data_IF_191532934699
#
_entry.id   IF_191532934699
#
_cell.length_a   1.000
_cell.length_b   1.000
_cell.length_c   1.000
_cell.angle_alpha   90.00
_cell.angle_beta   90.00
_cell.angle_gamma   90.00
#
_symmetry.space_group_name_H-M   'P 1'
#
loop_
_entity.id
_entity.type
_entity.pdbx_description
1 polymer ?
#
# COMPACT_ATOMS: atom_id res chain seq x y z
N UNK A 1 50.52 -14.96 -37.48
CA UNK A 1 49.82 -15.55 -36.08
C UNK A 1 48.87 -14.20 -35.31
N UNK A 2 47.53 -13.76 -35.61
CA UNK A 2 46.81 -12.83 -34.82
C UNK A 2 46.15 -13.76 -33.69
N UNK A 3 46.49 -13.18 -32.21
CA UNK A 3 45.90 -14.07 -31.42
C UNK A 3 44.29 -12.92 -30.63
N UNK A 4 43.36 -14.04 -31.04
CA UNK A 4 42.36 -12.75 -30.42
C UNK A 4 41.41 -13.36 -29.54
N UNK A 5 41.97 -12.12 -28.55
CA UNK A 5 41.11 -12.65 -27.34
C UNK A 5 39.52 -12.46 -27.41
N UNK A 6 38.87 -13.61 -27.23
CA UNK A 6 37.58 -13.25 -26.84
C UNK A 6 37.03 -12.80 -25.14
N UNK A 7 36.97 -11.87 -24.77
CA UNK A 7 35.98 -10.96 -24.10
C UNK A 7 34.85 -11.90 -23.88
N UNK A 8 34.68 -12.93 -22.66
CA UNK A 8 33.64 -13.17 -22.07
C UNK A 8 32.70 -12.24 -20.99
N UNK A 9 32.20 -11.18 -21.58
CA UNK A 9 31.49 -10.63 -20.61
C UNK A 9 30.47 -11.42 -20.17
N UNK A 10 30.97 -12.00 -18.84
CA UNK A 10 29.81 -12.49 -17.71
C UNK A 10 28.37 -11.17 -17.36
N UNK A 11 27.72 -11.24 -18.05
CA UNK A 11 26.48 -10.05 -17.01
C UNK A 11 25.74 -11.27 -16.07
N UNK A 12 26.30 -10.86 -14.90
CA UNK A 12 25.63 -10.58 -13.29
C UNK A 12 24.69 -10.31 -13.28
N UNK A 13 23.71 -10.76 -14.08
CA UNK A 13 21.79 -10.17 -12.98
C UNK A 13 21.91 -10.68 -11.39
N UNK A 14 22.44 -9.42 -10.79
CA UNK A 14 22.04 -9.26 -9.62
C UNK A 14 20.08 -9.11 -9.63
N UNK A 15 19.49 -10.30 -9.18
CA UNK A 15 18.09 -10.34 -8.85
C UNK A 15 17.77 -9.45 -7.74
N UNK A 16 17.67 -8.44 -7.69
CA UNK A 16 17.01 -7.69 -6.70
C UNK A 16 16.04 -8.43 -5.80
N UNK A 17 15.98 -8.02 -4.88
CA UNK A 17 14.77 -8.97 -4.06
C UNK A 17 13.42 -8.31 -4.74
N UNK A 18 12.75 -8.45 -5.36
CA UNK A 18 11.68 -8.33 -5.88
C UNK A 18 10.78 -8.76 -4.22
N UNK A 19 9.80 -7.84 -4.22
CA UNK A 19 9.02 -7.50 -3.20
C UNK A 19 7.98 -8.21 -3.49
N UNK A 20 7.59 -9.99 -3.54
CA UNK A 20 6.91 -10.96 -3.69
C UNK A 20 5.52 -10.06 -3.02
N UNK A 21 4.85 -10.02 -4.37
CA UNK A 21 3.64 -9.67 -4.32
C UNK A 21 2.95 -11.23 -4.04
N UNK A 22 2.02 -11.51 -2.60
CA UNK A 22 1.44 -12.80 -2.64
C UNK A 22 1.30 -13.79 -3.94
N UNK A 23 0.38 -12.74 -4.42
CA UNK A 23 0.28 -13.80 -5.82
C UNK A 23 0.57 -12.65 -7.08
N UNK A 24 1.88 -13.57 -7.76
CA UNK A 24 1.81 -13.24 -8.47
C UNK A 24 1.59 -12.68 -9.59
N UNK A 25 1.62 -11.26 -10.46
CA UNK A 25 0.79 -10.81 -10.89
C UNK A 25 0.19 -11.49 -12.56
N UNK A 26 1.21 -12.26 -12.91
CA UNK A 26 0.82 -12.61 -14.14
C UNK A 26 -0.31 -14.17 -13.66
N UNK A 27 -0.61 -14.52 -12.50
CA UNK A 27 -1.94 -15.58 -12.54
C UNK A 27 -3.36 -14.13 -12.40
N UNK A 28 -2.99 -13.36 -11.84
CA UNK A 28 -4.01 -12.28 -11.11
C UNK A 28 -4.52 -11.60 -12.73
N UNK A 29 -3.45 -11.84 -13.83
CA UNK A 29 -3.98 -11.05 -14.94
C UNK A 29 -4.49 -12.17 -16.52
N UNK A 30 -4.52 -13.36 -15.68
CA UNK A 30 -4.79 -14.55 -16.80
C UNK A 30 -6.76 -14.46 -17.17
N UNK A 31 -6.72 -15.01 -18.51
CA UNK A 31 -7.67 -14.76 -18.72
C UNK A 31 -9.13 -15.72 -18.27
N UNK A 32 -10.26 -15.38 -18.74
CA UNK A 32 -11.36 -16.22 -17.96
C UNK A 32 -11.46 -18.00 -17.93
N UNK A 33 -11.03 -18.11 -19.23
CA UNK A 33 -11.04 -19.60 -19.67
C UNK A 33 -9.55 -20.15 -19.02
N UNK A 34 -8.25 -19.36 -18.54
CA UNK A 34 -7.56 -19.76 -17.65
C UNK A 34 -8.01 -20.25 -16.41
N UNK A 35 -8.93 -19.58 -15.57
CA UNK A 35 -9.43 -19.60 -14.64
C UNK A 35 -10.01 -21.15 -14.42
N UNK A 36 -10.69 -21.17 -15.48
CA UNK A 36 -11.59 -22.84 -15.78
C UNK A 36 -10.92 -23.92 -15.99
N UNK A 37 -9.51 -23.57 -16.37
CA UNK A 37 -8.50 -24.75 -16.69
C UNK A 37 -7.96 -25.55 -15.38
N UNK A 38 -7.44 -26.87 -15.58
CA UNK A 38 -6.42 -27.11 -14.26
C UNK A 38 -5.90 -26.71 -13.89
N UNK A 39 -4.79 -25.82 -14.74
CA UNK A 39 -3.71 -25.26 -13.96
C UNK A 39 -5.03 -23.99 -13.38
N UNK A 40 -5.37 -23.43 -13.84
CA UNK A 40 -5.92 -22.09 -12.93
C UNK A 40 -6.88 -22.80 -11.37
N UNK A 41 -7.28 -23.91 -11.83
CA UNK A 41 -7.96 -24.16 -10.46
C UNK A 41 -7.00 -24.94 -9.62
N UNK A 42 -5.63 -25.91 -10.13
CA UNK A 42 -4.86 -25.86 -9.13
C UNK A 42 -4.14 -24.65 -8.47
N UNK A 43 -3.54 -23.57 -9.27
CA UNK A 43 -3.17 -22.40 -8.78
C UNK A 43 -3.91 -22.24 -7.19
N UNK A 44 -5.50 -22.21 -8.04
CA UNK A 44 -6.46 -21.61 -7.12
C UNK A 44 -6.76 -22.43 -5.65
N UNK A 45 -6.23 -23.47 -5.52
CA UNK A 45 -6.08 -24.90 -4.77
C UNK A 45 -4.86 -24.56 -4.07
N UNK A 46 -3.63 -24.27 -4.40
CA UNK A 46 -2.81 -23.86 -3.96
C UNK A 46 -3.00 -22.24 -2.62
N UNK A 47 -3.55 -21.41 -3.31
CA UNK A 47 -3.57 -20.09 -2.77
C UNK A 47 -4.52 -20.65 -1.26
N UNK A 48 -5.41 -21.87 -1.36
CA UNK A 48 -5.94 -22.21 -0.31
C UNK A 48 -5.25 -22.81 0.97
N UNK A 49 -4.28 -23.21 0.46
CA UNK A 49 -4.04 -23.98 1.35
C UNK A 49 -2.84 -22.78 2.49
N UNK A 50 -2.79 -21.94 2.02
CA UNK A 50 -2.31 -20.37 2.40
C UNK A 50 -3.08 -20.22 3.65
N UNK A 51 -4.19 -20.40 3.26
CA UNK A 51 -5.00 -19.57 4.63
C UNK A 51 -4.97 -19.95 6.38
N UNK A 52 -4.55 -18.88 6.74
CA UNK A 52 -4.67 -19.20 8.31
C UNK A 52 -6.20 -19.64 8.99
N UNK A 53 -5.91 -20.07 10.03
CA UNK A 53 -7.03 -20.71 10.55
C UNK A 53 -8.27 -19.45 10.96
N UNK A 54 -7.80 -17.99 10.74
CA UNK A 54 -8.68 -17.12 11.01
C UNK A 54 -9.30 -16.23 9.93
N UNK A 55 -8.59 -16.77 8.34
CA UNK A 55 -8.70 -16.71 7.33
C UNK A 55 -8.06 -15.41 5.89
N UNK A 56 -7.10 -14.96 6.97
CA UNK A 56 -6.29 -14.26 6.81
C UNK A 56 -4.76 -15.08 5.48
N UNK A 57 -3.68 -13.90 4.84
CA UNK A 57 -3.17 -14.69 4.00
C UNK A 57 -1.15 -14.16 4.75
N UNK A 58 -0.23 -14.74 4.76
CA UNK A 58 0.87 -14.11 5.45
C UNK A 58 1.56 -13.67 4.39
N UNK A 59 2.25 -12.52 4.31
CA UNK A 59 2.64 -11.26 3.48
C UNK A 59 3.95 -11.91 2.60
N UNK A 60 4.84 -11.59 1.47
CA UNK A 60 5.88 -11.88 1.03
C UNK A 60 5.91 -13.77 0.75
N UNK A 61 4.91 -14.02 1.03
CA UNK A 61 5.14 -15.88 0.20
C UNK A 61 4.59 -15.63 -0.84
N UNK A 62 4.90 -16.66 -1.68
CA UNK A 62 4.50 -16.89 -2.94
C UNK A 62 3.34 -18.11 -2.96
N UNK A 63 1.99 -17.54 -2.72
CA UNK A 63 0.43 -18.57 -2.31
C UNK A 63 0.22 -19.30 -3.26
N UNK A 64 0.67 -18.44 -4.65
CA UNK A 64 0.16 -19.25 -5.91
C UNK A 64 0.91 -20.99 -6.29
N UNK A 65 2.45 -20.75 -6.52
CA UNK A 65 3.38 -21.43 -7.25
C UNK A 65 3.41 -23.14 -6.32
N UNK A 66 3.12 -22.74 -5.42
CA UNK A 66 3.22 -24.12 -4.80
C UNK A 66 2.12 -24.54 -3.15
N UNK A 67 1.21 -25.32 -3.16
CA UNK A 67 1.19 -25.69 -1.71
C UNK A 67 1.71 -25.66 -0.33
N UNK A 68 1.14 -24.79 0.45
CA UNK A 68 1.66 -25.21 2.12
C UNK A 68 1.70 -25.88 2.32
N UNK A 69 2.68 -26.87 3.09
CA UNK A 69 3.23 -28.16 3.68
C UNK A 69 3.20 -28.16 4.88
N UNK A 70 2.79 -26.99 6.19
CA UNK A 70 2.82 -26.99 7.35
C UNK A 70 1.71 -27.18 8.06
N UNK A 71 1.38 -26.65 9.02
CA UNK A 71 0.18 -26.86 9.84
C UNK A 71 -0.05 -25.03 9.86
N UNK A 72 -1.14 -25.17 9.12
CA UNK A 72 -1.59 -23.42 9.05
C UNK A 72 -1.77 -22.46 10.43
N UNK A 73 -1.51 -23.17 11.39
CA UNK A 73 -1.42 -22.44 12.87
C UNK A 73 -0.48 -21.49 13.18
N UNK A 74 0.70 -22.52 12.31
CA UNK A 74 1.86 -21.91 12.21
C UNK A 74 1.85 -20.03 10.91
N UNK A 75 0.97 -20.44 10.36
CA UNK A 75 0.85 -19.32 9.11
C UNK A 75 0.70 -17.75 10.22
N UNK A 76 1.23 -16.77 10.15
CA UNK A 76 0.49 -15.67 10.41
C UNK A 76 0.21 -14.52 9.29
N UNK A 77 -1.18 -13.93 9.10
CA UNK A 77 -1.36 -13.20 8.21
C UNK A 77 -2.02 -11.88 8.68
N UNK A 78 -1.97 -10.93 7.17
CA UNK A 78 -1.80 -9.78 7.46
C UNK A 78 -2.37 -9.07 6.54
N UNK A 79 -2.92 -7.92 6.59
CA UNK A 79 -3.13 -6.71 5.33
C UNK A 79 -1.47 -5.89 4.57
N UNK A 80 -0.60 -6.16 5.10
CA UNK A 80 0.71 -5.52 5.01
C UNK A 80 0.92 -6.48 3.36
N UNK A 81 1.33 -5.22 2.39
CA UNK A 81 2.46 -5.91 1.19
C UNK A 81 0.71 -6.64 0.16
N UNK A 82 -0.31 -6.06 -0.31
CA UNK A 82 -1.85 -6.88 -0.61
C UNK A 82 -1.49 -8.03 0.27
N UNK A 83 -1.17 -8.93 0.82
CA UNK A 83 -1.28 -10.28 1.44
C UNK A 83 -3.07 -9.78 2.30
N UNK A 84 -3.69 -11.29 2.22
CA UNK A 84 -4.81 -11.18 2.16
C UNK A 84 -5.86 -10.88 1.43
N UNK A 85 -6.10 -9.36 0.65
CA UNK A 85 -6.73 -9.06 -0.26
C UNK A 85 -6.38 -9.52 -2.16
N UNK A 86 -5.15 -9.87 -1.92
CA UNK A 86 -5.28 -10.13 -3.68
C UNK A 86 -5.81 -11.66 -3.65
N UNK A 87 -5.40 -12.31 -2.65
CA UNK A 87 -5.63 -13.96 -2.25
C UNK A 87 -7.48 -13.35 -2.37
N UNK A 88 -8.04 -12.76 -1.57
CA UNK A 88 -9.02 -13.11 -1.96
C UNK A 88 -9.69 -12.17 -3.02
N UNK A 89 -9.42 -11.27 -3.65
CA UNK A 89 -9.89 -11.01 -5.41
C UNK A 89 -9.60 -12.06 -6.13
N UNK A 90 -8.20 -13.31 -6.15
CA UNK A 90 -7.79 -14.45 -6.97
C UNK A 90 -8.83 -15.12 -6.02
N UNK A 91 -9.53 -15.61 -5.54
CA UNK A 91 -10.38 -16.49 -5.18
C UNK A 91 -11.95 -15.91 -5.36
N UNK A 92 -12.31 -15.22 -5.20
CA UNK A 92 -13.45 -14.43 -5.72
C UNK A 92 -13.55 -15.08 -7.29
N UNK A 93 -12.81 -14.36 -7.93
CA UNK A 93 -12.66 -14.58 -9.62
C UNK A 93 -12.56 -16.30 -9.75
N UNK A 94 -12.03 -16.89 -9.19
CA UNK A 94 -11.64 -18.09 -9.15
C UNK A 94 -13.17 -18.64 -8.94
N UNK A 95 -13.81 -18.31 -8.19
CA UNK A 95 -15.15 -18.95 -7.66
C UNK A 95 -16.30 -18.69 -8.72
N UNK A 96 -16.25 -17.05 -9.48
CA UNK A 96 -17.17 -16.68 -10.18
C UNK A 96 -16.96 -17.51 -11.36
N UNK A 97 -15.91 -17.75 -11.70
CA UNK A 97 -15.87 -18.84 -13.21
C UNK A 97 -16.12 -20.15 -12.92
N UNK A 98 -15.74 -20.96 -11.92
CA UNK A 98 -15.83 -21.76 -11.70
C UNK A 98 -16.86 -22.99 -11.10
N UNK A 99 -17.85 -22.14 -10.15
CA UNK A 99 -18.15 -22.06 -9.06
C UNK A 99 -17.99 -23.87 -8.18
N UNK A 100 -17.05 -23.49 -7.83
CA UNK A 100 -16.36 -24.55 -7.12
C UNK A 100 -16.38 -23.84 -4.90
N UNK A 101 -17.32 -24.17 -4.63
CA UNK A 101 -17.86 -24.09 -3.36
C UNK A 101 -16.44 -24.12 -2.12
N UNK A 102 -15.17 -24.24 -2.28
CA UNK A 102 -14.18 -24.22 -1.22
C UNK A 102 -13.67 -22.67 -1.63
N UNK A 103 -13.60 -22.18 -3.12
CA UNK A 103 -13.03 -21.34 -3.11
C UNK A 103 -14.13 -19.68 -2.70
N UNK A 104 -14.99 -20.23 -2.47
CA UNK A 104 -16.61 -19.18 -2.00
C UNK A 104 -16.16 -19.40 -0.73
N UNK A 105 -16.20 -20.46 0.27
CA UNK A 105 -15.81 -20.45 1.40
C UNK A 105 -14.62 -20.15 2.10
N UNK A 106 -13.98 -20.00 1.08
CA UNK A 106 -12.56 -19.35 1.85
C UNK A 106 -12.74 -17.81 1.72
N UNK A 107 -13.17 -17.20 0.84
CA UNK A 107 -13.50 -15.88 0.39
C UNK A 107 -14.57 -15.25 1.82
N UNK A 108 -15.51 -16.12 2.38
CA UNK A 108 -16.06 -15.28 3.28
C UNK A 108 -15.69 -15.54 4.35
N UNK A 109 -14.68 -16.45 4.98
CA UNK A 109 -13.67 -16.98 5.96
C UNK A 109 -13.26 -15.55 5.58
N UNK A 110 -12.33 -15.22 4.63
CA UNK A 110 -10.89 -13.70 4.47
C UNK A 110 -12.46 -12.18 4.99
N UNK A 111 -13.50 -12.33 3.98
CA UNK A 111 -13.92 -11.29 4.75
C UNK A 111 -14.53 -11.07 5.61
N UNK A 112 -15.04 -11.68 6.38
CA UNK A 112 -15.09 -11.95 7.66
C UNK A 112 -14.19 -11.81 8.71
N UNK A 113 -12.97 -12.33 8.74
CA UNK A 113 -11.38 -11.82 9.15
C UNK A 113 -11.36 -10.06 8.48
N UNK A 114 -11.77 -9.90 8.03
CA UNK A 114 -11.53 -8.17 7.39
C UNK A 114 -12.19 -7.28 8.13
N UNK A 115 -13.77 -7.89 8.45
CA UNK A 115 -15.04 -7.28 9.32
C UNK A 115 -14.94 -7.51 10.88
N UNK A 116 -14.23 -8.42 11.07
CA UNK A 116 -13.97 -8.59 12.56
C UNK A 116 -12.61 -7.78 13.02
N UNK A 117 -11.36 -7.21 11.91
CA UNK A 117 -10.54 -6.47 12.14
C UNK A 117 -10.70 -5.01 12.05
N UNK A 118 -12.25 -4.95 11.74
CA UNK A 118 -12.22 -3.37 11.90
C UNK A 118 -12.40 -2.69 12.80
N UNK A 119 -11.54 -1.28 13.59
CA UNK A 119 -12.03 -0.76 14.80
C UNK A 119 -13.31 -0.15 14.67
N UNK A 120 -13.86 0.26 16.02
CA UNK A 120 -15.39 1.32 16.13
C UNK A 120 -15.29 1.85 15.08
N UNK A 121 -13.60 2.89 14.83
CA UNK A 121 -13.77 3.68 14.92
C UNK A 121 -13.47 4.09 13.12
N UNK A 122 -13.68 2.57 12.18
CA UNK A 122 -13.43 2.39 11.14
C UNK A 122 -12.10 2.74 10.60
N UNK A 123 -11.09 2.37 11.41
CA UNK A 123 -9.99 2.09 10.93
C UNK A 123 -9.32 0.00 10.74
N UNK A 124 -7.98 -0.01 10.26
CA UNK A 124 -7.91 -1.44 10.36
C UNK A 124 -6.33 -1.19 10.80
N UNK A 125 -6.07 -2.01 11.85
CA UNK A 125 -4.93 -2.38 12.21
C UNK A 125 -3.46 -3.60 11.31
N UNK A 126 -2.91 -2.77 10.87
CA UNK A 126 -1.83 -4.24 9.77
C UNK A 126 -1.72 -5.56 10.36
N UNK A 127 -2.19 -5.87 11.08
CA UNK A 127 -2.51 -7.61 11.25
C UNK A 127 -3.47 -7.54 12.42
N UNK A 128 -3.96 -8.83 12.23
CA UNK A 128 -5.19 -9.05 13.06
C UNK A 128 -5.21 -10.37 13.38
N UNK A 129 -5.53 -11.61 14.65
CA UNK A 129 -5.52 -10.74 15.84
C UNK A 129 -4.59 -9.61 15.97
N UNK A 130 -5.19 -8.49 17.06
CA UNK A 130 -4.57 -7.73 17.78
C UNK A 130 -3.14 -8.04 18.50
N UNK A 131 -1.87 -7.64 18.00
CA UNK A 131 -0.46 -7.71 18.89
C UNK A 131 -0.13 -6.77 19.98
N UNK A 132 0.55 -6.54 20.58
CA UNK A 132 1.35 -5.31 21.47
C UNK A 132 2.14 -4.77 20.69
N UNK A 133 2.41 -4.84 19.69
CA UNK A 133 3.64 -4.41 18.40
C UNK A 133 2.67 -2.66 17.79
N UNK A 134 3.66 -2.05 17.14
CA UNK A 134 2.59 -0.78 16.21
C UNK A 134 2.12 -1.62 15.49
N UNK A 135 1.83 -2.43 15.10
CA UNK A 135 0.93 -3.24 13.85
C UNK A 135 -0.61 -3.24 14.06
N UNK A 136 -0.65 -3.21 15.40
CA UNK A 136 -1.50 -2.68 16.02
C UNK A 136 -2.64 -1.34 15.63
N UNK A 137 -1.66 -0.37 15.12
CA UNK A 137 -2.32 0.98 14.95
C UNK A 137 -2.73 1.00 13.28
N UNK A 138 -3.93 2.16 13.31
CA UNK A 138 -4.52 2.23 11.66
C UNK A 138 -3.31 2.39 10.94
N UNK A 139 -3.55 1.65 9.36
CA UNK A 139 -2.04 1.82 9.14
C UNK A 139 -2.80 2.42 7.98
N UNK A 140 -2.03 3.23 7.00
CA UNK A 140 -1.89 3.28 5.61
C UNK A 140 -0.76 3.03 5.14
N UNK A 141 0.21 2.84 5.85
CA UNK A 141 1.61 1.57 5.38
C UNK A 141 1.72 1.17 4.15
N UNK A 142 2.12 0.99 3.38
CA UNK A 142 2.05 0.17 2.26
C UNK A 142 0.30 -0.10 1.45
N UNK A 143 -0.65 1.45 1.71
CA UNK A 143 -1.45 0.86 1.16
C UNK A 143 -2.95 -0.23 2.05
N UNK A 144 -1.75 -0.43 3.11
CA UNK A 144 -2.91 -1.50 3.94
C UNK A 144 -4.43 -1.51 3.47
N UNK A 145 -4.92 -0.06 4.69
CA UNK A 145 -6.16 0.25 4.75
C UNK A 145 -6.85 0.19 3.26
N UNK A 146 -6.18 1.12 2.52
CA UNK A 146 -7.17 1.26 1.24
C UNK A 146 -6.76 0.55 0.42
N UNK A 147 -6.44 -0.52 0.04
CA UNK A 147 -6.68 -2.04 -0.50
C UNK A 147 -7.73 -2.66 0.29
N UNK A 148 -8.34 -2.69 1.14
CA UNK A 148 -9.11 -3.25 2.41
C UNK A 148 -10.20 -2.81 2.01
N UNK A 149 -10.19 -0.87 1.63
CA UNK A 149 -11.82 -0.20 1.49
C UNK A 149 -11.59 -0.33 -0.11
N UNK A 150 -10.96 -0.41 -0.93
CA UNK A 150 -11.24 -1.02 -2.27
C UNK A 150 -11.98 -2.29 -2.76
N UNK A 151 -11.50 -3.23 -1.98
CA UNK A 151 -11.77 -4.27 -2.19
C UNK A 151 -13.41 -4.39 -1.36
N UNK A 152 -13.35 -3.49 -0.67
CA UNK A 152 -14.83 -4.04 0.39
C UNK A 152 -15.55 -3.05 -0.75
N UNK A 153 -15.74 -1.61 -1.42
CA UNK A 153 -16.34 -0.83 -2.26
C UNK A 153 -16.45 -2.03 -3.25
N UNK A 154 -15.41 -2.55 -4.28
CA UNK A 154 -15.72 -3.43 -5.03
C UNK A 154 -17.09 -4.90 -4.70
N UNK A 155 -16.70 -5.09 -3.67
CA UNK A 155 -17.68 -6.01 -2.99
C UNK A 155 -18.80 -5.65 -2.73
N UNK A 156 -19.48 -4.15 -2.28
CA UNK A 156 -20.57 -3.32 -2.69
C UNK A 156 -21.30 -3.24 -3.60
N UNK A 157 -20.66 -2.85 -4.52
CA UNK A 157 -21.05 -2.22 -5.89
C UNK A 157 -20.30 -2.93 -7.16
N UNK A 158 -19.86 -4.01 -7.36
CA UNK A 158 -19.49 -4.56 -8.23
C UNK A 158 -20.47 -5.98 -8.71
N UNK A 159 -20.45 -6.28 -9.98
CA UNK A 159 -21.60 -7.49 -10.18
C UNK A 159 -20.40 -8.90 -10.16
N UNK A 160 -19.19 -8.60 -10.05
CA UNK A 160 -17.96 -9.69 -10.15
C UNK A 160 -18.81 -10.12 -8.29
N UNK A 161 -19.15 -9.66 -7.73
CA UNK A 161 -19.59 -10.22 -6.36
C UNK A 161 -20.74 -10.40 -6.32
N UNK A 162 -21.99 -10.52 -7.02
CA UNK A 162 -23.31 -11.06 -6.76
C UNK A 162 -23.46 -12.17 -6.55
N UNK A 163 -22.44 -13.11 -6.14
CA UNK A 163 -22.79 -14.40 -5.90
C UNK A 163 -22.82 -13.95 -4.36
N UNK A 164 -22.27 -13.04 -3.83
CA UNK A 164 -22.77 -12.64 -2.14
C UNK A 164 -23.97 -12.24 -1.78
N UNK A 165 -24.28 -12.96 -0.46
CA UNK A 165 -25.99 -11.88 -0.31
C UNK A 165 -25.80 -10.59 0.22
N UNK A 166 -26.92 -10.14 0.17
CA UNK A 166 -27.22 -8.61 0.37
C UNK A 166 -26.75 -8.38 1.70
N UNK A 167 -26.74 -9.15 2.26
CA UNK A 167 -26.08 -9.36 4.21
C UNK A 167 -24.43 -8.59 4.47
N UNK A 168 -23.61 -9.51 3.31
CA UNK A 168 -22.98 -9.30 3.15
C UNK A 168 -21.95 -7.62 2.71
N UNK A 169 -22.72 -7.36 1.57
CA UNK A 169 -22.67 -6.44 0.40
C UNK A 169 -22.85 -5.32 1.61
N UNK A 170 -24.08 -5.54 2.02
CA UNK A 170 -24.26 -4.22 2.96
C UNK A 170 -23.35 -3.89 4.14
N UNK A 171 -23.06 -5.16 4.89
CA UNK A 171 -21.84 -4.75 5.66
C UNK A 171 -20.08 -4.72 5.02
N UNK A 172 -20.17 -4.48 4.11
CA UNK A 172 -19.00 -4.28 3.22
C UNK A 172 -19.47 -2.54 3.01
N UNK A 173 -20.12 -2.22 2.35
CA UNK A 173 -20.51 -1.11 2.23
C UNK A 173 -20.38 0.15 3.81
N UNK A 174 -21.26 -0.87 4.26
CA UNK A 174 -20.83 0.28 5.80
C UNK A 174 -19.64 0.30 6.50
N UNK A 175 -18.71 -1.12 6.12
CA UNK A 175 -17.43 -0.49 6.44
C UNK A 175 -16.57 0.18 5.98
N UNK A 176 -16.86 0.47 4.80
CA UNK A 176 -16.15 1.52 3.64
C UNK A 176 -16.60 2.89 4.44
N UNK A 177 -17.79 3.25 4.78
CA UNK A 177 -18.55 4.36 5.16
C UNK A 177 -17.84 4.43 6.15
N UNK A 178 -17.65 3.73 6.98
CA UNK A 178 -17.02 3.87 8.53
C UNK A 178 -15.26 4.05 8.26
N UNK A 179 -14.78 3.41 7.22
CA UNK A 179 -13.17 3.79 6.91
C UNK A 179 -13.06 5.09 6.11
N UNK A 180 -14.28 5.46 5.60
CA UNK A 180 -13.68 7.03 5.19
C UNK A 180 -14.17 7.88 5.93
N UNK A 181 -14.83 7.74 6.93
CA UNK A 181 -14.77 8.58 8.49
C UNK A 181 -13.39 8.71 9.20
N UNK A 182 -13.06 7.25 8.91
CA UNK A 182 -11.89 7.77 9.87
C UNK A 182 -10.66 7.76 9.09
N UNK A 183 -10.46 7.82 7.68
CA UNK A 183 -9.26 9.14 7.21
C UNK A 183 -9.70 10.59 6.92
N UNK A 184 -11.08 11.20 7.26
CA UNK A 184 -11.20 12.37 7.22
C UNK A 184 -10.76 12.75 8.58
N UNK A 185 -11.36 11.92 9.87
CA UNK A 185 -10.67 12.00 10.67
C UNK A 185 -9.07 11.90 11.57
N UNK A 186 -8.32 11.03 10.51
CA UNK A 186 -6.92 10.83 10.98
C UNK A 186 -6.25 12.09 9.79
N UNK A 187 -6.75 12.78 8.80
CA UNK A 187 -6.47 13.83 8.45
C UNK A 187 -5.73 14.59 8.89
N UNK A 188 -4.20 15.35 8.86
CA UNK A 188 -3.38 16.51 9.43
C UNK A 188 -3.88 17.89 9.48
N UNK A 189 -4.23 18.79 10.60
CA UNK A 189 -3.67 19.85 10.19
C UNK A 189 -2.81 20.63 10.77
N UNK A 190 -3.16 21.68 9.79
CA UNK A 190 -1.67 22.97 10.34
C UNK A 190 -2.53 24.04 9.97
N UNK A 191 -2.39 24.97 11.08
CA UNK A 191 -3.00 26.19 11.01
C UNK A 191 -4.17 26.12 10.41
N UNK A 192 -5.09 25.16 10.94
CA UNK A 192 -6.91 24.94 10.49
C UNK A 192 -6.76 24.70 9.03
N UNK A 193 -5.64 24.18 8.87
CA UNK A 193 -5.53 23.68 6.67
C UNK A 193 -5.69 22.35 7.18
N UNK A 194 -6.31 21.91 6.25
CA UNK A 194 -5.67 19.82 6.05
C UNK A 194 -5.07 19.55 5.43
N UNK A 195 -3.96 18.70 5.79
CA UNK A 195 -2.63 18.54 4.31
C UNK A 195 -2.93 16.90 4.31
N UNK A 196 -1.95 15.86 4.69
CA UNK A 196 -1.90 14.94 4.47
C UNK A 196 -2.09 14.27 5.65
N UNK A 197 -1.90 13.14 5.22
CA UNK A 197 -1.86 11.69 6.30
C UNK A 197 -0.77 11.17 6.96
N UNK A 198 -0.17 11.06 8.42
CA UNK A 198 0.94 9.61 8.27
C UNK A 198 0.67 8.53 7.60
N UNK A 199 1.70 7.83 8.07
CA UNK A 199 1.47 6.14 7.68
C UNK A 199 0.74 5.50 8.94
N UNK A 200 1.18 5.72 9.46
CA UNK A 200 0.40 4.88 10.88
C UNK A 200 -0.20 5.89 11.79
N UNK A 201 -1.45 6.08 12.24
CA UNK A 201 -2.27 6.34 13.29
C UNK A 201 -3.01 5.73 14.78
N UNK A 202 -2.34 6.35 15.89
CA UNK A 202 -2.62 5.66 17.10
C UNK A 202 -4.28 4.91 16.91
N UNK A 203 -4.91 3.89 17.56
CA UNK A 203 -5.95 3.49 16.91
C UNK A 203 -6.61 3.66 18.00
N UNK A 204 -6.85 4.47 19.08
CA UNK A 204 -7.38 5.50 19.87
C UNK A 204 -7.96 6.60 19.93
N UNK A 205 -6.60 7.69 19.59
CA UNK A 205 -6.70 8.96 19.61
C UNK A 205 -6.61 9.52 18.46
N UNK A 206 -6.35 8.25 17.15
CA UNK A 206 -6.30 9.00 15.86
C UNK A 206 -5.36 10.03 15.65
N UNK A 207 -3.87 9.98 16.13
CA UNK A 207 -3.01 11.17 16.18
C UNK A 207 -1.71 10.35 15.14
N UNK A 208 -1.44 11.23 14.73
CA UNK A 208 0.29 10.67 14.15
C UNK A 208 0.98 9.73 15.18
N UNK A 209 1.55 8.29 14.86
CA UNK A 209 2.12 7.60 15.43
C UNK A 209 3.46 6.98 15.45
N UNK A 210 4.23 6.43 16.26
CA UNK A 210 5.36 5.83 15.83
C UNK A 210 5.07 4.15 15.22
N UNK A 211 5.95 3.64 14.21
CA UNK A 211 6.22 2.37 13.97
C UNK A 211 7.25 1.88 14.06
N UNK A 212 8.13 1.60 13.23
CA UNK A 212 9.16 0.89 13.52
C UNK A 212 10.44 2.33 14.04
N UNK A 213 11.58 1.89 14.39
CA UNK A 213 12.14 3.20 14.93
C UNK A 213 12.74 4.33 14.03
N UNK A 214 12.44 3.80 12.54
CA UNK A 214 12.84 5.28 11.79
C UNK A 214 11.18 5.21 10.97
N UNK A 215 10.53 5.52 11.37
CA UNK A 215 8.97 5.34 11.31
C UNK A 215 8.25 6.55 12.12
N UNK A 216 8.58 7.69 12.15
CA UNK A 216 8.04 8.46 13.11
C UNK A 216 6.85 9.51 12.91
N UNK A 217 5.91 9.70 13.69
CA UNK A 217 4.95 10.50 13.39
C UNK A 217 5.18 11.31 12.43
N UNK A 218 4.55 12.15 11.34
CA UNK A 218 4.78 12.80 10.28
C UNK A 218 3.87 12.68 9.06
N UNK A 219 4.31 13.87 8.73
CA UNK A 219 2.84 13.87 7.20
C UNK A 219 3.96 12.92 6.29
N UNK A 220 3.17 12.29 5.24
CA UNK A 220 3.76 11.10 4.89
C UNK A 220 3.45 11.70 3.33
N UNK A 221 4.63 11.91 2.50
CA UNK A 221 4.99 12.30 0.86
C UNK A 221 4.46 10.89 0.23
N UNK A 222 4.47 9.72 0.67
CA UNK A 222 4.45 8.27 -0.27
C UNK A 222 2.85 7.99 0.22
N UNK A 223 2.66 7.48 1.26
CA UNK A 223 1.52 6.92 1.86
C UNK A 223 0.06 7.68 1.46
N UNK A 224 0.18 9.13 1.69
CA UNK A 224 -0.80 9.77 1.10
C UNK A 224 -1.86 9.96 -0.04
N UNK A 225 -0.60 9.22 -1.03
CA UNK A 225 -1.24 9.39 -2.62
C UNK A 225 -2.52 8.53 -2.49
N UNK A 226 -2.32 7.02 -2.06
CA UNK A 226 -2.77 5.98 -1.94
C UNK A 226 -3.87 6.26 -1.31
N UNK A 227 -4.64 7.47 -0.10
CA UNK A 227 -5.72 7.90 0.41
C UNK A 227 -6.11 8.91 -0.69
N UNK A 228 -5.58 9.39 -1.10
CA UNK A 228 -6.06 10.75 -1.99
C UNK A 228 -6.73 9.83 -3.02
N UNK A 229 -6.09 9.04 -3.92
CA UNK A 229 -6.46 7.94 -5.00
C UNK A 229 -7.95 7.44 -4.50
N UNK A 230 -7.95 6.86 -3.36
CA UNK A 230 -9.02 6.03 -2.80
C UNK A 230 -10.22 6.98 -2.77
N UNK A 231 -9.92 8.69 -2.21
CA UNK A 231 -10.92 9.31 -2.02
C UNK A 231 -11.63 10.30 -3.63
N UNK A 232 -10.72 9.82 -4.64
CA UNK A 232 -10.89 10.31 -5.54
C UNK A 232 -11.82 9.28 -6.14
N UNK A 233 -11.54 7.89 -6.16
CA UNK A 233 -12.85 6.98 -6.61
C UNK A 233 -13.72 7.26 -6.39
N UNK A 234 -14.01 7.46 -5.18
CA UNK A 234 -15.66 7.64 -5.04
C UNK A 234 -16.72 8.43 -5.90
N UNK A 235 -17.64 8.06 -6.43
CA UNK A 235 -17.96 8.61 -7.48
C UNK A 235 -19.24 10.04 -6.98
N UNK A 236 -19.18 10.01 -5.97
CA UNK A 236 -20.13 11.21 -5.14
C UNK A 236 -19.51 11.57 -4.25
N UNK A 237 -18.68 12.74 -4.17
CA UNK A 237 -17.80 12.68 -2.90
C UNK A 237 -18.41 13.83 -2.30
N UNK A 238 -18.61 13.78 -0.67
CA UNK A 238 -19.33 14.84 -0.45
C UNK A 238 -18.48 16.36 -0.12
N UNK A 239 -19.01 17.39 0.73
CA UNK A 239 -17.77 18.69 0.35
C UNK A 239 -16.78 17.85 1.33
N UNK A 240 -16.88 17.23 2.73
CA UNK A 240 -15.79 17.00 3.54
C UNK A 240 -14.17 16.16 2.65
N UNK A 241 -15.14 15.53 1.87
CA UNK A 241 -13.97 14.21 0.97
C UNK A 241 -13.30 15.29 -0.27
N UNK A 242 -13.90 16.24 -0.63
CA UNK A 242 -13.71 17.36 -1.83
C UNK A 242 -12.74 18.58 -1.15
N UNK A 243 -13.09 18.50 0.21
CA UNK A 243 -11.89 19.01 1.12
C UNK A 243 -10.77 18.71 1.59
N UNK A 244 -10.97 17.49 1.79
CA UNK A 244 -9.69 16.48 2.21
C UNK A 244 -8.80 16.28 1.15
N UNK A 245 -9.20 15.83 -0.28
CA UNK A 245 -8.28 15.83 -1.42
C UNK A 245 -7.64 16.94 -1.75
N UNK A 246 -8.62 18.17 -1.91
CA UNK A 246 -8.12 19.58 -1.81
C UNK A 246 -7.18 20.06 -1.29
N UNK A 247 -7.52 19.99 0.04
CA UNK A 247 -5.58 20.50 1.31
C UNK A 247 -4.39 19.38 0.98
N UNK A 248 -4.71 17.76 0.78
CA UNK A 248 -3.93 16.98 0.70
C UNK A 248 -3.12 17.35 -0.39
N UNK A 249 -3.86 17.67 -1.45
CA UNK A 249 -2.91 17.85 -2.96
C UNK A 249 -2.34 19.62 -3.08
N UNK A 250 -3.26 20.65 -2.37
CA UNK A 250 -2.30 21.40 -2.29
C UNK A 250 -0.85 21.18 -1.80
N UNK A 251 -0.88 20.56 0.03
CA UNK A 251 -0.14 20.34 0.47
C UNK A 251 1.12 19.71 -0.79
N UNK A 252 0.62 18.54 -0.79
CA UNK A 252 1.61 17.86 -2.03
C UNK A 252 2.91 19.51 -3.25
N UNK A 253 1.83 19.85 -3.66
CA UNK A 253 2.31 21.04 -4.09
C UNK A 253 3.15 22.24 -3.34
N UNK A 254 2.75 22.45 -2.26
CA UNK A 254 3.58 23.17 -1.16
C UNK A 254 4.82 22.65 -0.91
N UNK A 255 5.41 20.94 -0.89
CA UNK A 255 6.37 20.62 -0.31
C UNK A 255 7.02 19.91 -1.15
N UNK A 256 6.36 20.08 -2.77
CA UNK A 256 7.65 19.71 -3.75
C UNK A 256 9.09 20.05 -3.83
N UNK A 257 10.03 19.00 -3.91
CA UNK A 257 11.33 19.07 -3.88
C UNK A 257 11.76 19.35 -5.35
N UNK A 258 12.42 20.31 -5.91
CA UNK A 258 13.35 19.93 -7.50
C UNK A 258 14.06 20.34 -7.39
N UNK A 259 14.87 20.38 -8.77
CA UNK A 259 16.51 20.55 -8.66
C UNK A 259 17.56 19.60 -7.91
N UNK A 260 16.79 18.66 -7.10
CA UNK A 260 17.89 17.21 -7.07
C UNK A 260 17.40 15.89 -7.76
N UNK A 261 18.53 15.10 -7.35
CA UNK A 261 18.03 13.83 -7.83
C UNK A 261 18.79 12.69 -6.75
N UNK A 262 18.19 11.86 -6.42
CA UNK A 262 19.13 10.05 -6.05
C UNK A 262 19.60 9.75 -6.51
N UNK A 263 21.33 10.20 -6.31
CA UNK A 263 22.04 8.89 -7.28
C UNK A 263 22.68 7.62 -6.37
N UNK A 264 23.05 6.34 -7.51
CA UNK A 264 23.20 4.90 -6.97
C UNK A 264 24.89 5.54 -7.60
N UNK A 265 25.74 5.21 -5.98
CA UNK A 265 27.24 5.13 -6.26
C UNK A 265 27.85 3.93 -5.94
N UNK A 266 28.55 3.36 -5.59
CA UNK A 266 29.78 2.96 -5.61
C UNK A 266 31.06 3.57 -4.38
N UNK A 267 30.65 2.97 -2.80
CA UNK A 267 31.29 3.85 -1.76
C UNK A 267 32.52 3.33 -2.03
N UNK A 268 33.50 3.59 -1.02
CA UNK A 268 34.88 3.43 -0.64
C UNK A 268 35.25 2.02 -0.53
N UNK A 269 33.98 1.72 0.33
CA UNK A 269 34.34 -0.09 1.05
C UNK A 269 33.69 -0.91 -0.10
N UNK A 270 33.19 -0.49 -1.60
CA UNK A 270 32.46 -1.48 -2.55
C UNK A 270 31.40 -1.77 -2.26
N UNK A 271 30.58 -1.34 -1.85
CA UNK A 271 29.11 -0.90 -1.63
C UNK A 271 28.14 -0.48 -2.24
N UNK A 272 27.05 -0.48 -2.93
CA UNK A 272 26.19 0.19 -3.36
C UNK A 272 25.69 1.68 -2.37
N UNK A 273 25.53 2.81 -2.98
CA UNK A 273 25.17 3.42 -1.77
C UNK A 273 24.24 4.51 -2.81
N UNK A 274 23.50 5.44 -1.92
CA UNK A 274 22.73 6.94 -2.78
C UNK A 274 23.26 8.41 -1.85
N UNK A 275 23.68 8.89 -2.65
CA UNK A 275 23.30 10.06 -2.33
C UNK A 275 22.55 11.28 -3.43
N UNK A 276 22.31 12.55 -2.79
CA UNK A 276 21.25 13.34 -3.16
C UNK A 276 22.47 14.26 -4.04
N UNK A 277 22.31 14.35 -5.61
CA UNK A 277 22.95 15.42 -6.43
C UNK A 277 22.35 16.29 -6.95
N UNK A 278 22.90 17.85 -6.70
CA UNK A 278 22.24 19.17 -7.35
C UNK A 278 21.63 17.90 -8.98
N UNK A 279 20.72 18.58 -9.45
CA UNK A 279 19.94 18.76 -10.66
C UNK A 279 18.76 19.49 -11.31
N UNK A 280 19.03 20.35 -11.73
CA UNK A 280 17.71 21.32 -12.73
C UNK A 280 17.22 20.79 -12.96
N UNK A 281 17.25 19.73 -14.06
CA UNK A 281 16.28 19.07 -15.00
C UNK A 281 15.55 17.99 -13.84
N UNK A 282 16.06 17.42 -12.77
CA UNK A 282 15.42 16.31 -12.59
C UNK A 282 13.92 16.75 -12.66
N UNK A 283 13.26 15.38 -12.19
CA UNK A 283 11.64 15.39 -11.79
C UNK A 283 11.55 15.81 -10.91
N UNK A 284 10.56 15.95 -10.21
CA UNK A 284 10.00 16.58 -9.09
C UNK A 284 9.77 15.72 -8.28
N UNK A 285 10.19 15.41 -6.68
CA UNK A 285 10.28 14.55 -5.35
C UNK A 285 9.41 14.73 -4.31
N UNK A 286 9.06 13.85 -3.91
CA UNK A 286 8.96 14.39 -2.10
C UNK A 286 9.46 13.33 -1.35
N UNK A 287 9.70 13.83 -0.49
CA UNK A 287 10.20 13.07 0.65
C UNK A 287 8.85 12.00 1.41
N UNK A 288 9.72 11.46 1.91
CA UNK A 288 8.77 9.97 2.78
C UNK A 288 8.14 10.31 3.93
N UNK A 289 8.87 11.18 4.55
CA UNK A 289 8.26 11.75 6.34
C UNK A 289 9.08 13.45 6.12
N UNK A 290 7.59 14.13 6.63
CA UNK A 290 7.79 15.67 6.54
C UNK A 290 7.57 16.03 7.91
N UNK A 291 8.06 16.62 9.21
CA UNK A 291 8.14 17.17 10.11
C UNK A 291 6.53 18.19 10.04
N UNK A 292 5.95 17.57 11.09
CA UNK A 292 4.13 17.85 11.42
C UNK A 292 3.78 19.31 10.87
N UNK A 293 5.27 20.41 11.88
CA UNK A 293 5.04 21.71 12.37
C UNK A 293 5.73 22.49 11.43
N UNK A 294 6.24 21.88 10.76
CA UNK A 294 7.50 22.76 9.70
C UNK A 294 7.54 22.16 8.11
N UNK A 295 6.83 21.31 7.91
CA UNK A 295 7.07 20.93 6.64
C UNK A 295 8.30 20.30 6.08
N UNK A 296 9.43 20.46 6.84
CA UNK A 296 10.76 19.77 6.38
C UNK A 296 11.02 18.38 6.10
N UNK A 297 11.37 17.77 5.41
CA UNK A 297 12.11 16.79 5.10
C UNK A 297 12.47 16.27 6.31
N UNK A 298 12.82 14.77 6.67
CA UNK A 298 13.32 14.57 8.01
C UNK A 298 13.89 12.87 7.53
N UNK A 299 14.48 12.37 8.22
CA UNK A 299 15.32 11.27 8.03
C UNK A 299 15.68 10.56 9.43
N UNK A 300 15.69 9.15 9.61
CA UNK A 300 15.98 8.52 10.53
C UNK A 300 16.44 7.00 10.26
N UNK A 301 17.34 6.76 11.29
CA UNK A 301 17.82 5.46 11.24
C UNK A 301 17.57 4.78 12.32
N UNK A 302 17.82 3.81 12.63
CA UNK A 302 17.16 2.81 13.69
C UNK A 302 17.59 3.00 15.32
N UNK A 303 18.05 4.07 15.43
CA UNK A 303 18.27 4.89 17.17
C UNK A 303 16.98 6.10 17.11
N UNK A 304 16.43 6.13 15.97
CA UNK A 304 14.61 7.00 16.49
C UNK A 304 15.56 8.13 16.17
N UNK A 305 16.72 8.95 15.83
CA UNK A 305 16.79 10.39 16.32
C UNK A 305 16.51 11.26 14.64
N UNK A 306 16.06 11.94 14.81
CA UNK A 306 15.54 12.93 13.79
C UNK A 306 16.90 13.66 13.13
N UNK A 307 16.96 13.31 11.74
CA UNK A 307 17.97 14.21 11.10
C UNK A 307 17.45 15.22 10.16
N UNK A 308 18.16 15.83 9.03
CA UNK A 308 17.61 16.78 8.57
C UNK A 308 18.47 16.69 7.03
N UNK A 309 19.23 16.02 7.17
CA UNK A 309 19.70 15.66 5.80
C UNK A 309 19.75 14.29 5.47
N UNK A 310 19.82 14.18 4.59
CA UNK A 310 19.67 12.29 3.74
C UNK A 310 21.29 12.03 4.19
N UNK A 311 22.10 12.78 3.83
CA UNK A 311 23.82 12.48 4.40
C UNK A 311 24.22 11.73 5.49
N UNK A 312 23.14 12.12 6.60
CA UNK A 312 23.26 12.12 7.95
C UNK A 312 22.77 10.66 8.61
N UNK A 313 21.83 10.15 7.38
CA UNK A 313 21.66 8.95 7.73
C UNK A 313 22.56 7.58 7.74
N UNK A 314 22.77 6.22 7.88
CA UNK A 314 23.67 5.24 7.74
C UNK A 314 23.37 4.58 6.33
N UNK A 315 24.48 4.19 5.48
CA UNK A 315 24.37 3.91 4.28
C UNK A 315 23.05 2.74 3.90
N UNK A 316 23.03 1.88 4.93
CA UNK A 316 21.74 0.75 4.91
C UNK A 316 20.57 1.57 5.17
N UNK A 317 20.40 2.26 5.93
CA UNK A 317 19.10 3.21 5.45
C UNK A 317 19.04 3.97 3.83
N UNK A 318 19.57 4.40 4.13
CA UNK A 318 19.92 5.16 2.53
C UNK A 318 19.57 4.32 1.28
N UNK A 319 19.75 2.96 1.13
CA UNK A 319 19.75 1.76 0.64
C UNK A 319 18.66 1.24 0.34
N UNK A 320 18.62 0.98 1.77
CA UNK A 320 17.39 -0.22 2.06
C UNK A 320 16.28 0.80 2.51
N UNK A 321 15.91 1.58 2.42
CA UNK A 321 14.49 2.63 2.72
C UNK A 321 14.32 3.23 1.55
N UNK A 322 12.83 3.69 0.95
CA UNK A 322 13.05 4.82 -0.20
C UNK A 322 12.12 6.61 0.86
N UNK A 323 13.51 7.08 1.12
CA UNK A 323 13.43 8.33 1.63
C UNK A 323 12.80 9.26 0.56
N UNK A 324 12.94 9.13 -0.60
CA UNK A 324 12.53 9.67 -1.63
C UNK A 324 11.71 9.20 -2.40
N UNK A 325 10.84 9.60 -3.30
CA UNK A 325 10.62 9.16 -4.62
C UNK A 325 9.57 10.33 -5.02
N UNK A 326 8.63 9.72 -6.54
CA UNK A 326 8.19 10.44 -7.66
C UNK A 326 6.37 10.32 -7.28
N UNK A 327 6.18 9.94 -6.23
CA UNK A 327 5.36 9.00 -6.08
C UNK A 327 3.75 9.70 -5.93
N UNK A 328 4.15 11.20 -5.90
CA UNK A 328 2.55 12.58 -6.66
C UNK A 328 3.19 12.88 -7.61
N UNK A 329 3.85 12.74 -8.31
CA UNK A 329 4.17 13.31 -9.88
C UNK A 329 2.79 13.10 -10.71
N UNK A 330 2.19 11.69 -10.78
CA UNK A 330 0.89 11.34 -11.57
C UNK A 330 -0.59 11.89 -11.16
N UNK A 331 -0.66 11.80 -9.54
CA UNK A 331 -1.56 12.39 -9.06
C UNK A 331 -1.91 13.87 -9.42
N UNK A 332 -0.72 14.69 -9.20
CA UNK A 332 -0.86 16.06 -9.57
C UNK A 332 -1.08 16.42 -10.64
N UNK A 333 -0.07 16.11 -11.73
CA UNK A 333 0.05 16.26 -12.98
C UNK A 333 -1.17 15.50 -14.23
N UNK A 334 -1.66 14.84 -13.37
CA UNK A 334 -2.75 13.92 -14.20
C UNK A 334 -4.26 13.68 -13.80
N UNK A 335 -4.04 12.66 -12.41
CA UNK A 335 -5.28 12.26 -12.36
C UNK A 335 -6.48 13.35 -11.09
N UNK A 336 -5.48 14.08 -10.61
CA UNK A 336 -6.29 15.14 -9.81
C UNK A 336 -6.60 16.53 -10.31
N UNK A 337 -6.45 17.05 -11.86
CA UNK A 337 -7.13 17.45 -12.54
C UNK A 337 -8.03 16.90 -13.77
N UNK A 338 -7.71 15.90 -13.84
CA UNK A 338 -9.33 15.38 -14.48
C UNK A 338 -10.75 15.04 -13.75
N UNK A 339 -10.01 14.62 -12.00
CA UNK A 339 -11.04 14.16 -11.09
C UNK A 339 -11.90 15.60 -11.12
N UNK A 340 -11.48 16.83 -10.53
CA UNK A 340 -11.94 17.98 -10.72
C UNK A 340 -12.76 18.15 -12.13
N UNK A 341 -12.20 18.15 -13.37
CA UNK A 341 -12.95 18.35 -14.20
C UNK A 341 -14.28 17.39 -13.93
N UNK A 342 -13.83 16.06 -14.01
CA UNK A 342 -15.58 14.79 -13.88
C UNK A 342 -16.25 15.61 -12.72
N UNK A 343 -15.93 15.96 -11.63
CA UNK A 343 -17.11 16.80 -10.62
C UNK A 343 -16.98 18.29 -10.67
N UNK A 344 -16.68 18.83 -11.89
CA UNK A 344 -17.40 20.11 -12.19
C UNK A 344 -16.61 20.87 -11.58
N UNK A 345 -15.56 21.08 -10.38
CA UNK A 345 -15.04 21.65 -9.55
C UNK A 345 -14.02 23.16 -10.29
N UNK A 346 -14.45 24.09 -10.14
CA UNK A 346 -14.44 25.61 -10.92
C UNK A 346 -12.84 25.47 -10.21
N UNK A 347 -12.47 26.14 -11.02
CA UNK A 347 -10.44 26.63 -10.52
C UNK A 347 -10.95 28.09 -9.71
N UNK A 348 -10.70 27.82 -8.85
CA UNK A 348 -10.55 29.39 -7.85
C UNK A 348 -9.22 29.81 -8.18
#
# INVERSE_FOLDING_TARGET
MKVQFIVISILCLFLLPSSYATIPSKYAKQSDEWFRSKEGMHIADNVLTWQTPSGSWPKNKDTASKPFDGDSKDLHGTFDNSATINELRFLARAFRLTNVTRYHQAFLKGISHIFEAQYPNGGWPQYYPIGKSYHRHITFNDNAMVRILELLQDVSESSDYDFLKMEERTKAKNAVTKGIDCILRTQIKQDCKLVAWCAQHDEKTLKPTWARPYEPPSISGAESVGVIRFLMSIEEPTQEIIAAIEGAVEWFRSVTIQGIRLEKFTNTDGQEDRRVVKDPNAAPIWARFYEIDTNRPIFLDRDSIVRYSFSEITQERRTGYAYYGGWATRLIKDEYPRWREKHKLLTK
#
